data_IF_000587170727
#
_entry.id   IF_000587170727
#
_cell.length_a   1.000
_cell.length_b   1.000
_cell.length_c   1.000
_cell.angle_alpha   90.00
_cell.angle_beta   90.00
_cell.angle_gamma   90.00
#
_symmetry.space_group_name_H-M   'P 1'
#
loop_
_entity.id
_entity.type
_entity.pdbx_description
1 polymer ?
#
# COMPACT_ATOMS: atom_id res chain seq x y z
N UNK A 1 1.69 49.74 -0.11
CA UNK A 1 1.39 48.91 1.16
C UNK A 1 1.39 47.30 0.90
N UNK A 2 0.67 46.73 -0.14
CA UNK A 2 0.39 45.35 -1.32
C UNK A 2 2.03 44.85 -1.46
N UNK A 3 2.84 46.11 -2.13
CA UNK A 3 4.26 46.07 -2.62
C UNK A 3 5.17 45.08 -1.83
N UNK A 4 4.96 45.36 -0.06
CA UNK A 4 5.93 44.81 0.70
C UNK A 4 5.54 43.35 0.91
N UNK A 5 3.94 43.00 0.93
CA UNK A 5 4.11 41.37 1.47
C UNK A 5 3.83 40.56 0.26
N UNK A 6 3.73 41.04 -1.05
CA UNK A 6 4.29 40.18 -2.34
C UNK A 6 5.59 39.92 -2.50
N UNK A 7 6.38 40.76 -1.93
CA UNK A 7 8.22 40.96 -1.65
C UNK A 7 8.65 40.01 -0.47
N UNK A 8 7.33 39.88 0.54
CA UNK A 8 7.67 38.34 1.56
C UNK A 8 7.61 37.19 1.21
N UNK A 9 6.26 37.03 0.19
CA UNK A 9 6.09 35.91 -0.10
C UNK A 9 6.81 35.43 -1.01
N UNK A 10 7.31 36.40 -2.19
CA UNK A 10 8.53 35.46 -3.23
C UNK A 10 9.77 35.16 -1.94
N UNK A 11 10.22 35.96 -1.26
CA UNK A 11 11.58 35.98 -0.53
C UNK A 11 10.81 34.22 0.38
N UNK A 12 9.56 34.44 0.42
CA UNK A 12 9.35 32.86 1.44
C UNK A 12 9.46 31.57 0.40
N UNK A 13 9.12 31.86 -0.23
CA UNK A 13 9.11 30.93 -1.71
C UNK A 13 10.62 30.45 -1.94
N UNK A 14 11.18 31.45 -2.26
CA UNK A 14 12.66 31.33 -2.62
C UNK A 14 13.42 30.83 -1.29
N UNK A 15 13.21 31.18 -0.02
CA UNK A 15 13.61 30.65 0.77
C UNK A 15 13.15 28.49 0.90
N UNK A 16 11.76 28.85 0.93
CA UNK A 16 11.39 27.65 0.63
C UNK A 16 11.78 26.45 -0.66
N UNK A 17 12.65 26.86 -1.45
CA UNK A 17 13.07 26.01 -3.01
C UNK A 17 14.62 25.89 -2.43
N UNK A 18 15.12 26.82 -2.01
CA UNK A 18 16.76 26.78 -1.32
C UNK A 18 16.70 25.27 -0.59
N UNK A 19 15.77 25.55 0.44
CA UNK A 19 15.39 24.43 1.29
C UNK A 19 14.85 23.21 1.38
N UNK A 20 14.31 23.31 0.15
CA UNK A 20 14.03 21.89 -0.99
C UNK A 20 15.26 21.74 -1.91
N UNK A 21 16.04 22.02 -2.26
CA UNK A 21 17.03 22.06 -2.75
C UNK A 21 17.98 21.26 -2.09
N UNK A 22 18.74 22.15 -1.04
CA UNK A 22 19.78 21.29 0.15
C UNK A 22 18.71 20.21 0.70
N UNK A 23 17.71 19.96 0.81
CA UNK A 23 17.47 18.69 1.13
C UNK A 23 17.42 17.57 0.17
N UNK A 24 17.12 17.79 -1.19
CA UNK A 24 17.73 17.15 -1.96
C UNK A 24 19.44 16.65 -2.22
N UNK A 25 20.32 17.84 -1.81
CA UNK A 25 21.62 17.50 -2.11
C UNK A 25 22.37 16.82 -0.77
N UNK A 26 21.65 16.87 0.62
CA UNK A 26 21.88 16.26 1.73
C UNK A 26 20.98 14.38 2.21
N UNK A 27 20.29 13.97 0.89
CA UNK A 27 19.79 12.58 0.91
C UNK A 27 20.86 11.96 0.04
N UNK A 28 22.47 12.29 0.12
CA UNK A 28 23.13 11.02 -0.28
C UNK A 28 22.60 9.62 0.29
N UNK A 29 21.99 8.43 -0.17
CA UNK A 29 21.56 7.22 0.35
C UNK A 29 22.75 7.10 0.81
N UNK A 30 22.90 6.96 2.31
CA UNK A 30 23.51 5.72 2.89
C UNK A 30 23.45 4.72 2.26
N UNK A 31 24.70 3.88 1.53
CA UNK A 31 24.62 2.65 1.57
C UNK A 31 24.86 1.97 2.56
N UNK A 32 23.33 1.67 2.76
CA UNK A 32 22.84 0.48 3.93
C UNK A 32 23.17 -0.76 3.59
N UNK A 33 24.05 -1.42 4.03
CA UNK A 33 24.60 -2.55 4.43
C UNK A 33 23.61 -3.92 3.64
N UNK A 34 23.95 -4.19 2.59
CA UNK A 34 23.17 -5.40 2.17
C UNK A 34 22.80 -6.08 2.56
N UNK A 35 21.75 -6.69 3.53
CA UNK A 35 21.55 -8.01 4.31
C UNK A 35 21.65 -9.17 3.16
N UNK A 36 21.94 -10.15 3.22
CA UNK A 36 21.93 -10.97 2.17
C UNK A 36 20.99 -11.62 1.05
N UNK A 37 21.02 -11.05 0.11
CA UNK A 37 19.69 -11.65 -0.81
C UNK A 37 18.58 -12.41 -0.75
N UNK A 38 17.62 -12.38 -0.03
CA UNK A 38 16.37 -12.81 -0.13
C UNK A 38 15.71 -13.28 -1.18
N UNK A 39 15.67 -14.89 -1.18
CA UNK A 39 14.26 -15.10 -2.58
C UNK A 39 13.35 -14.56 -2.38
N UNK A 40 12.59 -14.13 -0.95
CA UNK A 40 10.97 -14.16 -0.58
C UNK A 40 11.45 -12.89 0.28
N UNK A 41 10.79 -11.78 0.30
CA UNK A 41 10.52 -10.86 1.19
C UNK A 41 9.13 -10.79 1.73
N UNK A 42 8.93 -10.37 3.24
CA UNK A 42 7.31 -10.33 3.88
C UNK A 42 7.47 -9.41 4.24
N UNK A 43 5.94 -8.82 4.38
CA UNK A 43 5.45 -7.65 5.40
C UNK A 43 4.11 -8.22 6.23
N UNK A 44 4.30 -8.03 7.40
CA UNK A 44 3.19 -8.55 8.03
C UNK A 44 2.55 -7.49 8.72
N UNK A 45 1.15 -6.88 8.62
CA UNK A 45 0.78 -6.13 9.11
C UNK A 45 -0.41 -6.92 10.14
N UNK A 46 0.31 -6.49 11.48
CA UNK A 46 -0.55 -6.67 12.92
C UNK A 46 -1.98 -5.75 13.53
N UNK A 47 -2.92 -6.47 14.05
CA UNK A 47 -3.93 -6.27 13.92
C UNK A 47 -4.50 -4.92 13.80
N UNK A 48 -4.33 -5.18 12.66
CA UNK A 48 -4.81 -4.07 11.41
C UNK A 48 -6.27 -3.71 11.33
N UNK A 49 -6.79 -2.52 11.49
CA UNK A 49 -8.36 -1.85 11.58
C UNK A 49 -9.35 -2.35 10.44
N UNK A 50 -8.97 -3.76 9.55
CA UNK A 50 -9.94 -4.20 9.02
C UNK A 50 -10.69 -4.94 9.20
N UNK A 51 -11.51 -5.54 8.05
CA UNK A 51 -12.88 -6.46 7.63
C UNK A 51 -12.22 -7.99 7.47
N UNK A 52 -11.87 -8.90 8.23
CA UNK A 52 -11.35 -10.06 7.07
C UNK A 52 -12.39 -10.15 6.14
N UNK A 53 -13.47 -10.31 5.30
CA UNK A 53 -13.86 -10.52 4.24
C UNK A 53 -13.64 -9.52 3.45
N UNK A 54 -13.23 -8.22 3.71
CA UNK A 54 -12.64 -7.12 2.76
C UNK A 54 -11.11 -7.37 2.38
N UNK A 55 -11.01 -7.81 3.50
CA UNK A 55 -9.37 -8.07 3.18
C UNK A 55 -8.99 -9.62 2.56
N UNK A 56 -10.13 -10.28 1.97
CA UNK A 56 -10.00 -11.26 1.48
C UNK A 56 -10.28 -10.81 0.06
N UNK A 57 -11.08 -10.29 -0.31
CA UNK A 57 -11.19 -9.88 -1.44
C UNK A 57 -10.15 -8.73 -2.33
N UNK A 58 -9.64 -7.72 -1.36
CA UNK A 58 -8.50 -6.77 -1.15
C UNK A 58 -7.79 -7.78 -1.75
N UNK A 59 -6.80 -8.86 -1.20
CA UNK A 59 -5.33 -9.45 -0.98
C UNK A 59 -5.74 -9.98 -2.11
N UNK A 60 -6.75 -11.01 -2.62
CA UNK A 60 -6.92 -11.57 -4.23
C UNK A 60 -7.25 -10.82 -5.40
N UNK A 61 -7.28 -9.37 -4.79
CA UNK A 61 -7.21 -8.37 -6.00
C UNK A 61 -5.65 -7.53 -6.20
N UNK A 62 -5.14 -7.51 -5.24
CA UNK A 62 -3.49 -7.59 -5.72
C UNK A 62 -2.76 -8.85 -6.35
N UNK A 63 -3.50 -10.06 -5.87
CA UNK A 63 -2.21 -10.88 -6.16
C UNK A 63 -1.84 -11.01 -7.91
N UNK A 64 -0.72 -11.51 -7.52
CA UNK A 64 -0.14 -11.17 -9.52
C UNK A 64 0.47 -10.22 -9.61
N UNK A 65 -0.21 -9.04 -9.22
CA UNK A 65 0.56 -7.75 -9.17
C UNK A 65 1.97 -7.35 -9.21
N UNK A 66 2.73 -6.26 -9.47
CA UNK A 66 3.63 -5.74 -8.81
C UNK A 66 3.28 -5.25 -7.69
N UNK A 67 4.38 -4.50 -7.36
CA UNK A 67 4.28 -3.76 -6.14
C UNK A 67 3.59 -2.42 -6.36
N UNK A 68 4.21 -1.50 -7.00
CA UNK A 68 3.61 -0.27 -8.61
C UNK A 68 2.32 -0.33 -8.44
N UNK A 69 2.00 -1.33 -9.30
CA UNK A 69 0.97 -1.48 -9.43
C UNK A 69 -0.40 -1.68 -9.04
N UNK A 70 0.05 -2.48 -7.68
CA UNK A 70 -0.65 -2.72 -6.77
C UNK A 70 -1.27 -1.40 -5.85
N UNK A 71 -0.08 -0.58 -5.69
CA UNK A 71 -0.06 0.81 -4.85
C UNK A 71 -1.21 1.52 -5.92
N UNK A 72 -0.74 1.71 -7.24
CA UNK A 72 -2.21 1.92 -8.17
C UNK A 72 -3.23 2.29 -7.96
N UNK A 73 -3.93 0.93 -8.09
CA UNK A 73 -4.86 0.45 -8.31
C UNK A 73 -5.65 0.60 -6.99
N UNK A 74 -5.02 0.31 -5.74
CA UNK A 74 -5.90 0.70 -4.31
C UNK A 74 -5.91 1.95 -4.46
N UNK A 75 -5.16 3.09 -4.49
CA UNK A 75 -5.02 4.29 -4.86
C UNK A 75 -6.30 4.87 -5.07
N UNK A 76 -6.87 4.27 -6.88
CA UNK A 76 -7.99 4.20 -7.31
C UNK A 76 -9.31 3.92 -6.56
N UNK A 77 -9.48 1.93 -6.28
CA UNK A 77 -10.60 2.28 -4.99
C UNK A 77 -10.43 3.07 -4.22
N UNK A 78 -9.39 3.49 -3.05
CA UNK A 78 -9.63 4.39 -2.38
C UNK A 78 -10.63 6.18 -2.75
N UNK A 79 -10.52 6.21 -4.19
CA UNK A 79 -11.31 6.99 -4.84
C UNK A 79 -12.24 6.96 -5.14
N UNK A 80 -12.45 5.74 -4.95
CA UNK A 80 -14.04 5.27 -5.36
C UNK A 80 -14.14 5.00 -7.20
N UNK A 81 -13.14 4.93 -7.85
CA UNK A 81 -13.02 4.85 -9.23
C UNK A 81 -12.80 3.41 -9.90
N UNK A 82 -12.32 2.45 -9.21
CA UNK A 82 -11.70 1.02 -9.43
C UNK A 82 -12.49 0.42 -8.14
N UNK A 83 -13.49 -0.42 -8.84
CA UNK A 83 -14.15 -1.58 -7.96
C UNK A 83 -13.59 -2.95 -7.59
N UNK A 84 -13.69 -3.47 -6.35
CA UNK A 84 -13.13 -4.57 -5.62
C UNK A 84 -14.26 -5.90 -6.04
N UNK A 85 -13.65 -7.04 -6.85
CA UNK A 85 -14.82 -8.11 -6.94
C UNK A 85 -14.90 -8.63 -5.80
N UNK A 86 -16.10 -8.88 -5.53
CA UNK A 86 -16.70 -9.41 -4.50
C UNK A 86 -17.63 -10.39 -4.08
N UNK A 87 -17.64 -11.21 -3.45
CA UNK A 87 -18.66 -12.25 -3.78
C UNK A 87 -19.47 -12.16 -2.53
N UNK A 88 -20.58 -12.45 -2.70
CA UNK A 88 -21.70 -12.32 -2.10
C UNK A 88 -23.14 -11.45 -1.98
N UNK A 89 -23.94 -11.39 -1.44
CA UNK A 89 -25.38 -10.64 -1.61
C UNK A 89 -24.65 -8.95 -1.54
N UNK A 90 -24.19 -8.70 -2.88
CA UNK A 90 -23.58 -7.68 -3.19
C UNK A 90 -24.12 -6.57 -4.35
N UNK A 91 -24.12 -5.38 -4.56
CA UNK A 91 -24.60 -4.74 -5.57
C UNK A 91 -23.83 -5.29 -6.90
N UNK A 92 -24.96 -5.23 -7.70
CA UNK A 92 -23.65 -5.56 -9.14
C UNK A 92 -22.92 -3.48 -9.54
N UNK A 93 -21.69 -3.71 -9.56
CA UNK A 93 -21.14 -2.68 -9.99
C UNK A 93 -20.80 -2.99 -11.51
N UNK A 94 -20.68 -1.90 -12.55
CA UNK A 94 -20.36 -0.96 -13.82
C UNK A 94 -18.98 -2.03 -14.03
N UNK A 95 -18.81 -2.26 -14.83
CA UNK A 95 -17.11 -2.99 -15.39
C UNK A 95 -17.42 -4.76 -15.27
N UNK A 96 -16.05 -5.40 -15.75
CA UNK A 96 -16.22 -6.49 -16.00
C UNK A 96 -16.08 -7.66 -14.61
N UNK A 97 -17.03 -7.31 -14.03
CA UNK A 97 -17.40 -8.02 -12.54
C UNK A 97 -18.70 -7.72 -12.31
N UNK A 98 -19.08 -9.14 -11.59
CA UNK A 98 -20.49 -9.53 -11.17
C UNK A 98 -20.76 -8.68 -10.06
N UNK A 99 -20.36 -8.65 -9.07
CA UNK A 99 -20.41 -7.74 -7.98
C UNK A 99 -19.03 -7.14 -7.48
N UNK A 100 -18.72 -5.85 -6.77
CA UNK A 100 -18.01 -5.32 -6.10
C UNK A 100 -18.58 -4.21 -5.16
N UNK A 101 -17.57 -3.86 -4.59
CA UNK A 101 -17.55 -2.97 -3.61
C UNK A 101 -16.03 -1.64 -3.59
N UNK A 102 -16.46 -0.92 -2.66
CA UNK A 102 -15.07 -0.23 -2.43
C UNK A 102 -14.55 0.70 -1.03
N UNK A 103 -13.50 -1.09 -0.48
CA UNK A 103 -13.13 -1.01 0.76
C UNK A 103 -12.23 0.03 0.98
N UNK A 104 -12.54 0.82 1.05
CA UNK A 104 -12.18 2.13 1.69
C UNK A 104 -10.66 2.11 2.49
N UNK A 105 -11.38 1.56 3.96
CA UNK A 105 -10.35 1.29 5.07
C UNK A 105 -9.39 0.21 4.81
N UNK A 106 -9.83 -0.54 4.39
CA UNK A 106 -8.85 -1.76 3.99
C UNK A 106 -7.78 -1.46 3.20
N UNK A 107 -8.27 -0.49 1.89
CA UNK A 107 -7.16 -0.73 0.83
C UNK A 107 -6.17 0.69 1.45
N UNK A 108 -6.65 1.13 2.36
CA UNK A 108 -6.03 2.46 2.76
C UNK A 108 -4.77 1.58 4.22
N UNK A 109 -4.90 0.50 4.73
CA UNK A 109 -4.28 -0.11 5.36
C UNK A 109 -3.43 -1.14 4.49
N UNK A 110 -3.46 -1.69 3.11
CA UNK A 110 -2.81 -2.34 2.63
C UNK A 110 -1.89 -1.57 1.83
N UNK A 111 -2.28 -0.57 1.51
CA UNK A 111 -0.91 0.56 1.09
C UNK A 111 -0.20 0.87 1.57
N UNK A 112 -0.45 1.02 3.00
CA UNK A 112 0.58 0.82 3.87
C UNK A 112 1.34 0.33 4.00
N UNK A 113 0.53 -0.85 3.83
CA UNK A 113 1.71 -2.69 4.56
C UNK A 113 2.13 -2.72 2.68
N UNK A 114 1.82 -2.43 1.85
CA UNK A 114 2.56 -2.22 0.54
C UNK A 114 3.67 -1.29 0.30
N UNK A 115 3.94 -0.29 1.27
CA UNK A 115 5.09 0.79 1.36
C UNK A 115 6.16 -0.14 2.15
N UNK A 116 5.76 -0.40 2.80
CA UNK A 116 6.75 -1.38 4.07
C UNK A 116 7.25 -2.47 3.27
N UNK A 117 6.75 -2.91 2.73
CA UNK A 117 6.79 -4.54 1.57
C UNK A 117 8.18 -3.82 0.93
N UNK A 118 7.62 -2.58 -0.07
CA UNK A 118 8.60 -1.60 -0.60
C UNK A 118 9.99 -1.45 -0.46
N UNK A 119 10.09 -1.23 0.98
CA UNK A 119 11.51 -0.70 1.65
C UNK A 119 11.77 -1.96 1.92
N UNK A 120 11.46 -2.78 2.55
CA UNK A 120 11.85 -4.20 2.69
C UNK A 120 12.52 -5.08 1.51
N UNK A 121 11.97 -5.28 0.40
CA UNK A 121 12.55 -5.75 -1.27
C UNK A 121 13.43 -4.33 -1.35
N UNK A 122 13.86 -3.32 -1.49
CA UNK A 122 14.94 -2.64 -1.25
C UNK A 122 16.27 -2.62 0.06
N UNK A 123 15.94 -3.13 0.76
CA UNK A 123 16.78 -3.45 1.95
C UNK A 123 17.18 -4.64 1.90
N UNK A 124 16.44 -5.72 1.27
CA UNK A 124 17.11 -7.04 0.82
C UNK A 124 17.59 -7.19 -0.69
N UNK A 125 17.56 -6.26 -1.34
CA UNK A 125 18.08 -6.12 -2.33
C UNK A 125 17.42 -6.72 -4.09
N UNK A 126 16.11 -7.03 -3.66
CA UNK A 126 15.42 -7.51 -4.75
C UNK A 126 15.06 -6.34 -5.70
N UNK A 127 15.32 -6.43 -7.04
CA UNK A 127 14.62 -6.09 -7.85
C UNK A 127 13.20 -5.30 -8.36
N UNK A 128 12.52 -3.66 -7.82
CA UNK A 128 11.14 -3.25 -7.55
C UNK A 128 10.42 -4.03 -8.99
N UNK A 129 11.17 -4.01 -10.09
CA UNK A 129 10.37 -4.15 -11.27
C UNK A 129 10.03 -5.79 -11.66
N UNK A 130 10.78 -6.31 -10.79
CA UNK A 130 10.41 -8.11 -10.96
C UNK A 130 9.63 -8.42 -9.62
N UNK A 131 9.64 -7.55 -8.87
CA UNK A 131 8.74 -7.74 -7.82
C UNK A 131 7.42 -7.82 -7.70
N UNK A 132 6.60 -9.35 -8.08
CA UNK A 132 5.73 -9.57 -7.51
C UNK A 132 5.15 -10.25 -6.47
N UNK A 133 3.96 -9.84 -6.54
CA UNK A 133 3.03 -10.41 -4.87
C UNK A 133 2.73 -11.56 -5.10
N UNK A 134 3.36 -12.47 -4.50
CA UNK A 134 3.00 -14.01 -4.98
C UNK A 134 2.08 -14.25 -4.05
N UNK A 135 2.19 -13.97 -2.34
CA UNK A 135 1.36 -14.48 -1.83
C UNK A 135 0.91 -13.51 -1.26
N UNK A 136 -0.78 -13.53 -0.38
CA UNK A 136 -1.76 -12.69 -0.15
C UNK A 136 -2.52 -13.16 0.84
N UNK A 137 -2.59 -13.18 1.94
CA UNK A 137 -3.16 -13.75 2.97
C UNK A 137 -3.89 -13.02 4.28
N UNK A 138 -5.37 -12.85 4.41
CA UNK A 138 -5.39 -12.10 5.74
C UNK A 138 -5.92 -13.30 7.06
N UNK A 139 -5.57 -13.20 7.81
CA UNK A 139 -5.85 -14.18 9.37
C UNK A 139 -6.82 -13.24 10.10
N UNK A 140 -7.96 -14.34 10.95
CA UNK A 140 -8.45 -13.42 11.94
C UNK A 140 -7.05 -13.27 13.40
N UNK A 141 -7.28 -11.91 13.65
CA UNK A 141 -6.81 -11.14 14.72
C UNK A 141 -7.79 -11.03 16.44
N UNK A 142 -7.07 -10.82 17.35
CA UNK A 142 -7.39 -10.66 18.72
C UNK A 142 -8.71 -9.30 18.13
N UNK A 143 -10.38 -9.60 18.65
CA UNK A 143 -11.25 -8.69 18.25
C UNK A 143 -11.40 -8.20 19.61
N UNK A 144 -11.20 -6.76 19.76
CA UNK A 144 -11.07 -6.45 21.05
C UNK A 144 -12.94 -6.19 21.60
N UNK A 145 -13.32 -6.26 22.36
CA UNK A 145 -14.70 -6.21 23.13
C UNK A 145 -15.38 -5.25 22.93
N UNK A 146 -16.35 -4.71 22.60
CA UNK A 146 -17.38 -3.53 22.61
C UNK A 146 -18.39 -3.77 23.66
N UNK A 147 -18.89 -2.62 23.67
CA UNK A 147 -20.44 -2.66 24.37
C UNK A 147 -20.96 -3.55 24.14
N UNK A 148 -22.03 -4.51 25.17
CA UNK A 148 -23.23 -5.60 24.96
C UNK A 148 -22.38 -6.61 23.68
N UNK A 149 -21.06 -6.94 24.00
CA UNK A 149 -21.12 -8.36 23.94
C UNK A 149 -20.08 -8.12 22.23
N UNK A 150 -20.49 -7.28 21.60
CA UNK A 150 -20.09 -7.23 19.86
C UNK A 150 -18.25 -7.16 20.19
N UNK A 151 -18.30 -8.14 19.34
CA UNK A 151 -16.66 -7.73 19.11
C UNK A 151 -16.44 -6.91 17.49
N UNK A 152 -15.19 -6.06 18.15
CA UNK A 152 -14.77 -5.26 16.93
C UNK A 152 -14.12 -5.93 15.77
N UNK A 153 -13.47 -5.28 15.00
CA UNK A 153 -12.99 -5.70 13.21
C UNK A 153 -11.63 -5.65 13.73
N UNK A 154 -10.87 -6.79 13.55
CA UNK A 154 -9.15 -6.79 13.29
C UNK A 154 -9.14 -7.85 12.50
N UNK A 155 -7.64 -7.79 12.25
CA UNK A 155 -6.83 -8.69 11.25
C UNK A 155 -5.73 -8.30 10.70
N UNK A 156 -4.98 -9.58 10.72
CA UNK A 156 -3.45 -9.97 10.56
C UNK A 156 -3.62 -9.84 9.01
N UNK A 157 -2.80 -9.42 8.34
CA UNK A 157 -2.12 -9.33 7.15
C UNK A 157 -0.66 -9.90 6.90
N UNK A 158 -0.81 -11.01 5.82
CA UNK A 158 0.59 -11.19 5.79
C UNK A 158 0.39 -11.11 3.90
N UNK A 159 1.86 -10.14 3.83
CA UNK A 159 1.74 -10.36 2.27
C UNK A 159 3.58 -10.44 1.93
N UNK A 160 3.55 -11.31 1.15
CA UNK A 160 5.21 -11.74 0.43
C UNK A 160 5.39 -11.32 -1.05
N UNK A 161 6.45 -10.89 -1.35
CA UNK A 161 6.90 -11.00 -2.61
C UNK A 161 8.16 -11.22 -2.91
N UNK A 162 8.15 -11.97 -4.38
CA UNK A 162 8.92 -12.21 -5.13
C UNK A 162 9.61 -12.27 -6.42
N UNK A 163 10.65 -11.69 -6.87
CA UNK A 163 11.27 -11.74 -7.74
C UNK A 163 10.63 -12.94 -9.01
N UNK A 164 9.95 -12.54 -9.83
CA UNK A 164 9.18 -13.62 -10.77
C UNK A 164 10.26 -13.45 -11.87
N UNK A 165 10.75 -14.88 -12.59
CA UNK A 165 12.21 -14.81 -13.45
C UNK A 165 11.21 -14.37 -15.10
N UNK A 166 11.13 -13.72 -16.20
CA UNK A 166 10.21 -13.48 -16.79
C UNK A 166 10.19 -14.76 -17.56
N UNK A 167 9.18 -15.31 -17.75
CA UNK A 167 8.45 -16.47 -18.91
C UNK A 167 8.76 -15.82 -19.65
N UNK A 168 9.80 -16.51 -20.70
CA UNK A 168 9.42 -16.69 -22.46
C UNK A 168 8.88 -17.35 -22.83
N UNK A 169 7.64 -16.90 -22.95
CA UNK A 169 6.77 -17.82 -23.66
C UNK A 169 6.84 -17.52 -25.74
#
# INVERSE_FOLDING_TARGET
MADAEDKAIEKHAEKLAEKAEIKADEKKPEEKKHAPKKEEVSALGRNLNASLKHSMAVCAFIKGMRIEQALEELALVVKKKRAVPMKGEIPHRHGDIMAGRYPIATATEIIGLLKTLRGNCVAHGLSLDRAHITYASPSWAVRPQRRGGRLGKRTHILIKSREVAEKHG
#
